data_IF_588837693298
#
_entry.id   IF_588837693298
#
_cell.length_a   1.000
_cell.length_b   1.000
_cell.length_c   1.000
_cell.angle_alpha   90.00
_cell.angle_beta   90.00
_cell.angle_gamma   90.00
#
_symmetry.space_group_name_H-M   'P 1'
#
loop_
_entity.id
_entity.type
_entity.pdbx_description
1 polymer ?
#
# COMPACT_ATOMS: atom_id res chain seq x y z
N UNK A 1 -4.91 -11.71 -26.19
CA UNK A 1 -3.76 -11.90 -24.93
C UNK A 1 -4.52 -11.56 -23.82
N UNK A 2 -4.77 -12.69 -22.98
CA UNK A 2 -5.23 -12.90 -21.69
C UNK A 2 -4.46 -12.44 -20.70
N UNK A 3 -4.86 -10.85 -19.88
CA UNK A 3 -4.09 -10.33 -19.04
C UNK A 3 -4.49 -11.65 -17.54
N UNK A 4 -3.70 -11.95 -16.92
CA UNK A 4 -3.95 -13.11 -15.30
C UNK A 4 -4.77 -11.48 -14.86
N UNK A 5 -5.71 -12.31 -14.02
CA UNK A 5 -6.11 -11.61 -13.04
C UNK A 5 -5.48 -11.18 -11.87
N UNK A 6 -5.23 -9.83 -12.05
CA UNK A 6 -4.85 -9.16 -10.81
C UNK A 6 -4.85 -8.94 -9.30
N UNK A 7 -4.72 -9.08 -8.19
CA UNK A 7 -5.08 -8.65 -6.88
C UNK A 7 -4.18 -7.59 -6.61
N UNK A 8 -4.44 -6.46 -5.85
CA UNK A 8 -4.13 -5.64 -5.18
C UNK A 8 -3.93 -5.72 -3.89
N UNK A 9 -3.61 -5.48 -2.92
CA UNK A 9 -3.05 -5.98 -1.46
C UNK A 9 -2.95 -4.80 -0.74
N UNK A 10 -3.07 -4.24 0.45
CA UNK A 10 -2.62 -3.20 0.93
C UNK A 10 -2.17 -3.83 2.52
N UNK A 11 -1.17 -3.71 2.83
CA UNK A 11 -0.64 -3.85 4.74
C UNK A 11 -0.24 -2.35 5.09
N UNK A 12 -0.77 -1.81 5.90
CA UNK A 12 -0.21 -0.96 6.88
C UNK A 12 0.21 -1.21 8.70
N UNK A 13 1.49 -1.55 8.36
CA UNK A 13 2.34 -2.22 9.82
C UNK A 13 1.52 -3.63 9.94
N UNK A 14 1.61 -4.12 11.08
CA UNK A 14 1.01 -5.30 11.54
C UNK A 14 -0.61 -5.03 10.98
N UNK A 15 -1.24 -4.37 10.47
CA UNK A 15 -2.78 -4.71 10.67
C UNK A 15 -2.83 -5.69 9.20
N UNK A 16 -4.16 -6.14 9.52
CA UNK A 16 -4.62 -7.29 8.25
C UNK A 16 -4.63 -6.56 7.08
N UNK A 17 -3.74 -8.18 6.03
CA UNK A 17 -4.02 -7.18 4.25
C UNK A 17 -5.80 -6.87 4.10
N UNK A 18 -5.54 -6.02 3.57
CA UNK A 18 -6.86 -5.26 2.85
C UNK A 18 -6.98 -5.56 1.32
N UNK A 19 -7.53 -5.89 0.55
CA UNK A 19 -7.92 -6.40 -0.67
C UNK A 19 -8.51 -5.61 -1.65
N UNK A 20 -7.74 -4.61 -2.19
CA UNK A 20 -8.56 -3.10 -2.89
C UNK A 20 -8.67 -3.71 -4.40
N UNK A 21 -9.17 -2.75 -5.17
CA UNK A 21 -10.21 -3.47 -6.60
C UNK A 21 -8.50 -2.91 -7.83
N UNK A 22 -7.76 -1.75 -7.26
CA UNK A 22 -6.88 -1.58 -8.27
C UNK A 22 -5.46 -0.98 -7.38
N UNK A 23 -4.91 -0.43 -8.21
CA UNK A 23 -3.79 0.51 -7.64
C UNK A 23 -4.49 1.74 -6.76
N UNK A 24 -4.88 2.49 -7.97
CA UNK A 24 -4.79 3.99 -7.28
C UNK A 24 -6.10 3.96 -5.66
N UNK A 25 -6.83 3.02 -5.92
CA UNK A 25 -7.72 3.00 -4.77
C UNK A 25 -6.42 2.35 -3.40
N UNK A 26 -5.70 1.96 -3.97
CA UNK A 26 -4.34 0.94 -2.69
C UNK A 26 -3.47 1.90 -2.08
N UNK A 27 -3.66 3.29 -2.85
CA UNK A 27 -2.94 4.47 -2.88
C UNK A 27 -3.61 4.96 -1.84
N UNK A 28 -4.97 5.22 -2.20
CA UNK A 28 -5.99 6.31 -1.53
C UNK A 28 -6.64 5.59 0.09
N UNK A 29 -5.81 4.23 0.34
CA UNK A 29 -6.52 3.54 1.46
C UNK A 29 -5.36 3.97 2.30
N UNK A 30 -4.16 4.25 2.25
CA UNK A 30 -3.15 4.64 2.77
C UNK A 30 -2.96 5.89 3.24
N UNK A 31 -3.31 6.88 2.16
CA UNK A 31 -3.30 7.82 2.22
C UNK A 31 -4.92 8.53 3.13
N UNK A 32 -6.02 7.98 2.95
CA UNK A 32 -6.44 8.13 4.14
C UNK A 32 -6.54 7.53 5.20
N UNK A 33 -5.85 5.94 5.91
CA UNK A 33 -5.27 5.91 6.69
C UNK A 33 -4.35 7.36 7.70
N UNK A 34 -3.16 7.63 6.40
CA UNK A 34 -2.24 8.36 6.66
C UNK A 34 -2.82 10.10 7.77
N UNK A 35 -3.69 10.43 6.88
CA UNK A 35 -4.79 11.61 7.23
C UNK A 35 -5.44 11.89 8.77
N UNK A 36 -6.20 10.32 8.82
CA UNK A 36 -6.51 9.80 9.94
C UNK A 36 -5.73 9.87 11.34
N UNK A 37 -4.70 9.35 11.07
CA UNK A 37 -3.63 9.26 12.21
C UNK A 37 -2.47 10.69 12.27
N UNK A 38 -2.88 11.80 11.33
CA UNK A 38 -2.29 12.94 11.33
C UNK A 38 -0.14 12.70 10.47
N UNK A 39 -0.37 11.46 9.95
CA UNK A 39 1.27 11.23 8.90
C UNK A 39 1.56 11.79 8.09
N UNK A 40 2.57 12.29 7.88
CA UNK A 40 3.07 12.27 6.08
C UNK A 40 3.27 10.69 5.40
N UNK A 41 3.07 10.54 4.14
CA UNK A 41 3.14 9.32 3.59
C UNK A 41 4.08 9.80 2.65
N UNK A 42 5.44 8.85 2.54
CA UNK A 42 6.94 9.03 2.01
C UNK A 42 7.44 7.91 1.15
N UNK A 43 7.44 7.98 -0.06
CA UNK A 43 8.01 6.91 -1.04
C UNK A 43 9.14 6.19 -0.08
N UNK A 44 9.49 5.38 -0.10
CA UNK A 44 10.74 4.25 0.20
C UNK A 44 11.02 3.69 -0.49
N UNK A 45 10.81 2.65 -1.36
CA UNK A 45 10.51 1.83 -2.01
C UNK A 45 9.76 1.18 -2.96
N UNK A 46 9.82 1.42 -4.07
CA UNK A 46 9.41 0.63 -5.51
C UNK A 46 9.34 -0.48 -6.34
N UNK A 47 8.92 -1.44 -6.61
CA UNK A 47 9.08 -1.75 -7.85
C UNK A 47 7.94 -2.16 -8.53
N UNK A 48 8.37 -3.04 -9.99
CA UNK A 48 7.56 -3.25 -10.40
C UNK A 48 5.96 -3.17 -10.41
N UNK A 49 6.23 -4.40 -9.28
CA UNK A 49 4.69 -4.73 -8.76
C UNK A 49 4.32 -4.51 -6.99
N UNK A 50 5.10 -3.33 -7.00
CA UNK A 50 4.99 -3.20 -5.42
C UNK A 50 5.46 -1.65 -4.62
N UNK A 51 4.80 -1.13 -3.91
CA UNK A 51 5.88 0.16 -3.02
C UNK A 51 4.99 0.50 -1.83
N UNK A 52 6.45 0.44 -1.17
CA UNK A 52 6.67 0.83 0.57
C UNK A 52 6.33 2.40 0.62
N UNK A 53 5.82 2.67 1.46
CA UNK A 53 5.85 3.84 2.02
C UNK A 53 6.48 3.72 3.75
N UNK A 54 6.62 5.09 3.72
CA UNK A 54 7.21 5.00 5.50
C UNK A 54 6.04 6.41 6.09
N UNK A 55 5.01 6.27 6.84
CA UNK A 55 4.39 7.10 7.58
C UNK A 55 5.00 7.55 8.59
N UNK A 56 4.80 8.89 8.40
CA UNK A 56 5.85 9.33 9.59
C UNK A 56 5.03 10.78 10.66
N UNK A 57 5.12 11.18 11.48
CA UNK A 57 4.51 12.44 12.41
C UNK A 57 5.60 13.11 12.79
N UNK A 58 6.39 14.00 11.87
CA UNK A 58 7.21 14.56 11.89
C UNK A 58 8.62 13.37 11.75
N UNK A 59 9.65 13.77 12.44
CA UNK A 59 10.76 12.85 12.54
C UNK A 59 10.41 11.29 13.08
N UNK A 60 9.58 10.85 13.38
CA UNK A 60 9.18 9.55 13.80
C UNK A 60 8.53 8.63 12.74
N UNK A 61 8.85 7.61 12.55
CA UNK A 61 7.95 6.23 12.08
C UNK A 61 7.31 5.77 12.73
N UNK A 62 5.91 6.35 12.50
CA UNK A 62 4.14 5.76 12.77
C UNK A 62 4.40 4.14 12.38
N UNK A 63 4.32 3.99 11.29
CA UNK A 63 4.04 2.82 10.31
C UNK A 63 4.70 2.78 9.06
N UNK A 64 5.04 1.21 8.51
CA UNK A 64 5.45 1.31 6.93
C UNK A 64 3.72 0.94 6.66
N UNK A 65 3.50 1.31 5.05
CA UNK A 65 2.57 0.95 4.71
C UNK A 65 3.62 -0.04 3.22
N UNK A 66 2.42 -1.05 2.50
CA UNK A 66 3.00 -2.12 1.20
C UNK A 66 2.23 -1.99 0.71
N UNK A 67 1.62 -1.72 -0.66
CA UNK A 67 0.54 -1.92 -2.16
C UNK A 67 1.72 -2.96 -2.75
N UNK A 68 1.01 -4.22 -2.89
CA UNK A 68 1.26 -4.59 -3.75
C UNK A 68 0.38 -5.59 -4.67
N UNK A 69 0.68 -5.50 -6.19
CA UNK A 69 -0.23 -5.96 -7.51
C UNK A 69 0.74 -7.58 -7.69
N UNK A 70 -0.57 -8.70 -6.48
CA UNK A 70 -0.06 -9.86 -7.00
C UNK A 70 -0.82 -10.82 -8.11
N UNK A 71 -0.21 -11.57 -8.42
CA UNK A 71 -0.87 -12.28 -9.83
C UNK A 71 -1.08 -14.11 -9.12
N UNK A 72 -2.13 -14.08 -9.18
CA UNK A 72 -2.62 -15.56 -9.56
C UNK A 72 -1.79 -16.57 -10.22
N UNK A 73 -0.94 -17.85 -9.81
CA UNK A 73 -0.35 -18.38 -10.56
C UNK A 73 -1.95 -19.31 -9.98
N UNK A 74 -2.24 -19.46 -11.97
CA UNK A 74 -3.01 -21.34 -12.59
C UNK A 74 -1.76 -21.93 -12.21
#
# INVERSE_FOLDING_TARGET
MKTRPSKYVVQISDLTEEYVSNWDEGVGHIAAWAADHRCSMEPKHAGRNFCVWWLRSGIDLVATALLERRYSHE
#
